data_IF_044449902482
#
_entry.id   IF_044449902482
#
_cell.length_a   1.000
_cell.length_b   1.000
_cell.length_c   1.000
_cell.angle_alpha   90.00
_cell.angle_beta   90.00
_cell.angle_gamma   90.00
#
_symmetry.space_group_name_H-M   'P 1'
#
loop_
_entity.id
_entity.type
_entity.pdbx_description
1 polymer ?
#
# COMPACT_ATOMS: atom_id res chain seq x y z
N UNK A 1 -33.43 29.93 -1.82
CA UNK A 1 -34.08 28.96 -2.00
C UNK A 1 -33.86 29.50 -1.78
N UNK A 2 -32.81 28.85 -1.69
CA UNK A 2 -33.24 28.86 -2.09
C UNK A 2 -33.62 29.16 -1.75
N UNK A 3 -33.23 29.31 -2.32
CA UNK A 3 -34.01 28.92 -2.27
C UNK A 3 -33.86 29.32 -2.64
N UNK A 4 -33.84 29.36 -2.25
CA UNK A 4 -34.27 29.70 -2.57
C UNK A 4 -34.53 29.07 -2.42
N UNK A 5 -34.31 29.15 -2.55
CA UNK A 5 -34.38 28.66 -2.89
C UNK A 5 -34.43 29.69 -2.74
N UNK A 6 -34.04 28.87 -2.91
CA UNK A 6 -34.29 28.61 -2.83
C UNK A 6 -34.17 28.63 -2.24
N UNK A 7 -33.69 28.68 -2.40
CA UNK A 7 -34.77 28.86 -2.84
C UNK A 7 -34.79 28.44 -2.93
N UNK A 8 -35.03 29.25 -2.65
CA UNK A 8 -35.90 28.68 -2.68
C UNK A 8 -35.35 29.07 -2.67
N UNK A 9 -35.29 29.44 -2.50
CA UNK A 9 -35.36 28.58 -2.78
C UNK A 9 -35.29 28.80 -2.92
N UNK A 10 -34.58 28.62 -2.48
CA UNK A 10 -34.59 27.83 -2.70
C UNK A 10 -34.05 28.03 -2.28
N UNK A 11 -34.29 28.46 -2.27
CA UNK A 11 -34.69 27.92 -2.41
C UNK A 11 -33.77 27.69 -2.03
N UNK A 12 -33.49 27.71 -1.66
CA UNK A 12 -33.14 27.52 -1.48
C UNK A 12 -32.55 27.49 -0.67
N UNK A 13 -33.57 27.71 -1.18
CA UNK A 13 -33.39 27.38 -0.89
C UNK A 13 -32.26 27.19 -0.83
N UNK A 14 -31.46 26.57 -0.68
CA UNK A 14 -31.53 25.86 -0.86
C UNK A 14 -30.74 25.23 -0.52
N UNK A 15 -30.74 26.43 -0.57
CA UNK A 15 -30.31 25.83 -0.88
C UNK A 15 -29.22 26.06 -0.34
N UNK A 16 -30.37 26.01 -0.10
CA UNK A 16 -29.76 25.29 -0.23
C UNK A 16 -28.91 25.20 -0.10
N UNK A 17 -28.69 25.51 0.15
CA UNK A 17 -28.49 24.57 -0.23
C UNK A 17 -27.72 24.87 0.06
N UNK A 18 -27.00 24.52 0.12
CA UNK A 18 -26.96 24.12 0.14
C UNK A 18 -25.78 23.51 -0.44
N UNK A 19 -25.82 23.59 -0.21
CA UNK A 19 -25.66 23.41 -0.93
C UNK A 19 -24.53 23.51 -0.61
N UNK A 20 -24.13 23.33 -0.43
CA UNK A 20 -23.79 22.75 -1.15
C UNK A 20 -22.77 22.91 -0.95
N UNK A 21 -23.18 23.19 -1.37
CA UNK A 21 -22.71 22.79 -2.10
C UNK A 21 -21.72 22.89 -1.86
N UNK A 22 -22.28 22.95 -1.96
CA UNK A 22 -21.53 22.45 -2.93
C UNK A 22 -20.83 22.68 -3.07
N UNK A 23 -20.89 22.57 -3.06
CA UNK A 23 -20.57 22.36 -3.94
C UNK A 23 -20.20 22.48 -3.84
N UNK A 24 -20.12 22.85 -4.01
CA UNK A 24 -19.78 23.09 -4.86
C UNK A 24 -20.21 22.95 -5.48
N UNK A 25 -19.55 22.88 -5.91
CA UNK A 25 -19.65 23.23 -6.71
C UNK A 25 -19.38 23.77 -6.63
N UNK A 26 -19.66 24.16 -7.43
CA UNK A 26 -19.57 24.61 -8.25
C UNK A 26 -19.57 25.16 -8.32
N UNK A 27 -19.50 24.81 -8.82
CA UNK A 27 -19.60 24.91 -9.55
C UNK A 27 -19.79 25.35 -10.24
N UNK A 28 -20.14 25.84 -11.10
CA UNK A 28 -20.13 25.84 -11.78
C UNK A 28 -20.68 26.74 -12.33
N UNK A 29 -20.90 25.71 -13.05
CA UNK A 29 -21.43 25.90 -14.09
C UNK A 29 -20.81 25.82 -14.48
N UNK A 30 -20.84 26.66 -14.93
CA UNK A 30 -21.54 26.16 -16.05
C UNK A 30 -21.38 26.30 -16.82
N UNK A 31 -21.46 26.10 -17.34
CA UNK A 31 -21.96 25.88 -18.17
C UNK A 31 -21.70 25.53 -18.36
N UNK A 32 -21.81 25.54 -19.07
CA UNK A 32 -21.81 25.06 -19.90
C UNK A 32 -21.99 24.59 -20.05
N UNK A 33 -21.89 24.42 -21.00
CA UNK A 33 -21.98 23.53 -21.31
C UNK A 33 -21.78 22.68 -21.50
N UNK A 34 -21.97 23.16 -22.14
CA UNK A 34 -22.34 22.23 -22.49
C UNK A 34 -21.85 21.41 -22.34
N UNK A 35 -21.83 21.26 -22.50
CA UNK A 35 -21.77 20.28 -22.31
C UNK A 35 -21.61 19.14 -21.91
N UNK A 36 -21.95 18.89 -22.24
CA UNK A 36 -22.13 17.71 -22.03
C UNK A 36 -21.51 17.67 -21.78
N UNK A 37 -21.66 17.96 -21.38
CA UNK A 37 -21.39 16.99 -20.68
C UNK A 37 -21.31 17.09 -19.89
N UNK A 38 -21.69 17.25 -20.21
CA UNK A 38 -21.71 17.50 -18.67
C UNK A 38 -20.25 16.68 -18.34
N UNK A 39 -19.90 17.22 -17.08
CA UNK A 39 -18.81 16.63 -16.77
C UNK A 39 -19.06 15.14 -16.96
N UNK A 40 -18.45 13.99 -17.78
CA UNK A 40 -18.44 12.91 -17.93
C UNK A 40 -17.56 12.28 -16.74
N UNK A 41 -18.70 11.19 -15.79
CA UNK A 41 -17.39 10.92 -14.99
C UNK A 41 -16.24 10.05 -15.63
N UNK A 42 -15.24 9.61 -14.76
CA UNK A 42 -14.40 8.94 -15.48
C UNK A 42 -14.50 7.33 -15.63
N UNK A 43 -14.38 7.30 -16.80
CA UNK A 43 -14.64 5.72 -17.18
C UNK A 43 -13.53 5.18 -16.40
N UNK A 44 -13.68 4.21 -15.24
CA UNK A 44 -12.77 3.51 -14.79
C UNK A 44 -12.25 2.31 -15.25
N UNK A 45 -13.28 1.32 -15.80
CA UNK A 45 -13.05 0.46 -16.79
C UNK A 45 -11.67 0.60 -17.80
N UNK A 46 -12.31 1.70 -18.27
CA UNK A 46 -11.39 2.17 -20.04
C UNK A 46 -9.88 2.78 -19.20
N UNK A 47 -9.96 3.03 -17.88
CA UNK A 47 -8.52 3.65 -17.94
C UNK A 47 -7.99 2.49 -17.08
N UNK A 48 -8.39 1.04 -16.62
CA UNK A 48 -7.49 -0.26 -15.91
C UNK A 48 -7.51 -0.57 -17.42
N UNK A 49 -7.91 -0.76 -18.48
CA UNK A 49 -8.04 -1.87 -19.48
C UNK A 49 -6.89 -0.78 -20.29
N UNK A 50 -6.68 0.59 -20.17
CA UNK A 50 -5.41 0.87 -21.41
C UNK A 50 -3.92 0.59 -21.10
N UNK A 51 -3.53 -0.10 -22.09
CA UNK A 51 -2.37 -0.18 -21.86
C UNK A 51 -0.96 0.07 -22.68
N UNK A 52 -1.41 1.40 -23.19
CA UNK A 52 -0.51 2.16 -24.22
C UNK A 52 -1.32 2.95 -25.03
N UNK A 53 -0.31 4.10 -25.13
CA UNK A 53 -0.85 5.41 -25.97
C UNK A 53 -0.63 5.41 -27.44
N UNK A 54 -1.40 5.27 -28.73
CA UNK A 54 -0.40 5.18 -30.08
C UNK A 54 -1.14 6.51 -30.93
N UNK A 55 -0.58 7.24 -31.65
CA UNK A 55 -1.14 8.39 -32.45
C UNK A 55 -1.99 9.55 -31.62
N UNK A 56 -3.43 9.14 -32.04
CA UNK A 56 -3.91 9.97 -31.52
C UNK A 56 -5.36 9.57 -30.19
N UNK A 57 -4.99 8.35 -30.42
CA UNK A 57 -5.57 7.21 -29.25
C UNK A 57 -5.32 6.07 -28.10
N UNK A 58 -5.97 5.54 -28.19
CA UNK A 58 -4.92 4.29 -26.56
C UNK A 58 -5.12 2.84 -27.06
N UNK A 59 -4.94 2.08 -27.20
CA UNK A 59 -5.13 0.74 -27.13
C UNK A 59 -5.53 0.26 -25.90
N UNK A 60 -6.87 -0.63 -25.45
CA UNK A 60 -7.23 -1.24 -24.55
C UNK A 60 -7.13 -2.48 -24.40
N UNK A 61 -7.15 -3.37 -23.36
CA UNK A 61 -7.05 -4.24 -23.47
C UNK A 61 -8.28 -5.23 -22.02
N UNK A 62 -8.83 -6.15 -22.97
CA UNK A 62 -10.09 -6.83 -22.36
C UNK A 62 -10.07 -8.60 -22.40
N UNK A 63 -9.29 -9.66 -21.62
CA UNK A 63 -9.75 -11.13 -21.90
C UNK A 63 -8.71 -11.15 -22.84
N UNK A 64 -7.81 -10.43 -22.97
CA UNK A 64 -6.52 -11.10 -23.96
C UNK A 64 -6.79 -10.73 -25.17
N UNK A 65 -7.75 -9.13 -25.50
CA UNK A 65 -8.21 -9.12 -26.88
C UNK A 65 -8.06 -7.72 -26.44
N UNK A 66 -6.75 -7.69 -27.51
CA UNK A 66 -6.73 -5.75 -27.94
C UNK A 66 -7.71 -4.87 -28.64
N UNK A 67 -8.08 -3.64 -28.39
CA UNK A 67 -8.71 -3.07 -29.43
C UNK A 67 -8.34 -1.09 -29.23
N UNK A 68 -8.39 -0.66 -30.30
CA UNK A 68 -7.73 0.98 -30.19
C UNK A 68 -9.12 1.75 -29.81
N UNK A 69 -9.09 2.40 -29.46
CA UNK A 69 -10.03 3.83 -29.23
C UNK A 69 -9.26 5.08 -29.33
N UNK A 70 -9.63 5.91 -30.37
CA UNK A 70 -9.56 6.98 -30.69
C UNK A 70 -9.50 8.14 -29.57
N UNK A 71 -8.56 9.13 -29.30
CA UNK A 71 -9.05 9.83 -27.89
C UNK A 71 -10.55 10.81 -28.11
N UNK A 72 -10.36 11.02 -29.37
CA UNK A 72 -12.14 11.67 -29.78
C UNK A 72 -13.47 11.18 -29.31
N UNK A 73 -13.39 9.89 -29.37
CA UNK A 73 -14.05 9.21 -28.72
C UNK A 73 -14.72 8.96 -27.18
N UNK A 74 -13.23 9.60 -26.79
CA UNK A 74 -13.21 9.51 -25.40
C UNK A 74 -13.62 10.79 -24.37
N UNK A 75 -14.34 10.64 -23.34
CA UNK A 75 -14.56 11.92 -22.00
C UNK A 75 -12.86 12.61 -22.37
N UNK A 76 -12.45 13.75 -22.25
CA UNK A 76 -11.77 14.55 -21.33
C UNK A 76 -11.33 14.90 -20.36
N UNK A 77 -11.80 13.86 -19.26
CA UNK A 77 -11.55 13.42 -18.27
C UNK A 77 -11.16 12.10 -18.00
N UNK A 78 -12.02 11.07 -18.99
CA UNK A 78 -11.21 9.55 -19.38
C UNK A 78 -9.71 9.79 -19.91
N UNK A 79 -9.68 10.50 -20.87
CA UNK A 79 -8.13 10.66 -21.55
C UNK A 79 -7.54 11.28 -20.53
N UNK A 80 -7.57 12.28 -19.60
CA UNK A 80 -6.49 12.91 -18.87
C UNK A 80 -6.23 11.43 -17.73
N UNK A 81 -7.33 10.95 -17.16
CA UNK A 81 -6.57 9.89 -16.19
C UNK A 81 -5.92 8.83 -16.77
N UNK A 82 -5.99 8.62 -18.30
CA UNK A 82 -5.03 7.55 -18.75
C UNK A 82 -3.86 7.87 -18.95
N UNK A 83 -3.54 9.18 -19.32
CA UNK A 83 -2.83 10.00 -20.03
C UNK A 83 -1.64 10.04 -18.60
N UNK A 84 -2.14 9.94 -17.41
CA UNK A 84 -1.57 10.04 -15.70
C UNK A 84 -1.45 8.89 -15.71
N UNK A 85 -2.25 8.04 -15.74
CA UNK A 85 -1.88 6.22 -15.06
C UNK A 85 -0.47 5.79 -16.33
N UNK A 86 -0.63 6.12 -17.56
CA UNK A 86 0.64 5.68 -18.84
C UNK A 86 1.84 6.02 -18.08
N UNK A 87 1.81 8.09 -17.71
CA UNK A 87 2.64 8.38 -17.39
C UNK A 87 3.40 7.78 -15.81
N UNK A 88 2.57 7.69 -15.12
CA UNK A 88 2.53 7.10 -13.88
C UNK A 88 3.54 5.77 -13.86
N UNK A 89 2.96 4.48 -14.76
CA UNK A 89 3.63 3.32 -15.03
C UNK A 89 5.26 3.46 -15.64
N UNK A 90 5.37 4.67 -17.01
CA UNK A 90 6.46 4.42 -16.93
C UNK A 90 7.45 5.09 -16.23
N UNK A 91 7.27 6.10 -15.57
CA UNK A 91 8.18 6.73 -14.54
C UNK A 91 8.58 5.79 -13.14
N UNK A 92 7.42 4.17 -12.72
CA UNK A 92 7.89 3.48 -11.84
C UNK A 92 8.51 2.45 -12.72
N UNK A 93 8.26 2.21 -14.02
CA UNK A 93 9.26 0.99 -14.42
C UNK A 93 10.71 1.85 -14.41
N UNK A 94 10.76 3.15 -15.02
CA UNK A 94 12.27 3.77 -14.82
C UNK A 94 12.84 3.98 -13.52
N UNK A 95 12.15 4.02 -12.65
CA UNK A 95 12.75 4.40 -11.16
C UNK A 95 13.24 2.97 -10.31
N UNK A 96 12.26 1.77 -11.31
CA UNK A 96 12.59 0.40 -10.53
C UNK A 96 13.86 0.18 -11.31
N UNK A 97 13.81 0.28 -12.77
CA UNK A 97 15.17 -0.50 -13.18
C UNK A 97 15.97 0.83 -13.11
N UNK A 98 16.51 1.85 -12.44
CA UNK A 98 17.53 2.21 -12.16
C UNK A 98 18.26 1.80 -10.69
N UNK A 99 19.72 1.82 -11.31
CA UNK A 99 20.68 0.66 -10.51
C UNK A 99 20.81 2.16 -9.15
N UNK A 100 21.09 1.39 -8.21
CA UNK A 100 21.60 2.59 -7.01
C UNK A 100 22.88 1.78 -6.57
N UNK A 101 23.57 2.67 -7.28
CA UNK A 101 25.57 2.67 -6.74
C UNK A 101 25.66 3.37 -5.73
N UNK A 102 25.48 4.10 -5.16
CA UNK A 102 25.30 5.19 -4.47
C UNK A 102 25.03 4.65 -2.86
N UNK A 103 24.49 3.10 -2.79
CA UNK A 103 23.98 2.81 -1.46
C UNK A 103 25.16 2.43 -0.50
N UNK A 104 24.78 2.99 0.90
CA UNK A 104 25.76 2.02 1.53
C UNK A 104 26.15 0.53 1.64
N UNK A 105 27.79 0.18 1.84
CA UNK A 105 27.58 -1.62 1.21
C UNK A 105 26.40 -2.29 1.86
N UNK A 106 26.40 -1.67 3.68
CA UNK A 106 25.78 -2.57 4.25
C UNK A 106 24.43 -2.85 3.90
N UNK A 107 23.70 -1.88 3.64
CA UNK A 107 21.97 -1.75 3.03
C UNK A 107 21.81 -2.29 1.58
N UNK A 108 23.02 -2.76 1.34
CA UNK A 108 22.52 -2.58 -0.46
C UNK A 108 21.92 -3.78 -0.53
N UNK A 109 22.20 -4.94 0.12
CA UNK A 109 21.46 -6.25 -0.05
C UNK A 109 19.76 -5.82 0.17
N UNK A 110 19.61 -5.45 1.52
CA UNK A 110 18.13 -4.31 1.86
C UNK A 110 17.53 -4.04 0.62
N UNK A 111 18.02 -3.11 -0.38
CA UNK A 111 17.27 -1.92 -0.86
C UNK A 111 17.14 -2.74 -2.53
N UNK A 112 18.44 -3.80 -2.73
CA UNK A 112 17.82 -4.38 -3.76
C UNK A 112 17.19 -5.31 -3.88
N UNK A 113 16.75 -6.21 -3.06
CA UNK A 113 15.35 -7.13 -2.41
C UNK A 113 14.28 -5.97 -2.17
N UNK A 114 13.94 -4.98 -1.77
CA UNK A 114 12.80 -4.05 -1.37
C UNK A 114 12.61 -3.79 -2.68
N UNK A 115 13.71 -3.41 -3.72
CA UNK A 115 13.49 -3.13 -5.07
C UNK A 115 12.69 -4.71 -6.13
N UNK A 116 13.72 -5.64 -5.99
CA UNK A 116 12.35 -6.94 -6.32
C UNK A 116 11.48 -6.97 -5.97
N UNK A 117 11.22 -6.80 -4.67
CA UNK A 117 9.71 -7.18 -4.31
C UNK A 117 8.66 -5.92 -5.22
N UNK A 118 8.93 -4.86 -5.03
CA UNK A 118 8.09 -3.83 -5.65
C UNK A 118 8.48 -3.86 -6.90
N UNK A 119 9.27 -4.49 -8.03
CA UNK A 119 9.25 -4.83 -9.48
C UNK A 119 7.95 -6.15 -9.57
N UNK A 120 8.18 -7.02 -8.82
CA UNK A 120 6.88 -7.99 -8.99
C UNK A 120 6.17 -7.03 -8.13
N UNK A 121 5.31 -6.50 -7.53
CA UNK A 121 3.86 -5.68 -7.37
C UNK A 121 4.03 -4.80 -8.38
N UNK A 122 4.51 -4.35 -9.13
CA UNK A 122 4.37 -3.08 -10.20
C UNK A 122 3.61 -4.20 -11.53
N UNK A 123 4.53 -5.34 -11.64
CA UNK A 123 3.94 -6.54 -12.68
C UNK A 123 2.44 -6.75 -12.01
N UNK A 124 2.53 -7.14 -11.34
CA UNK A 124 1.16 -7.69 -10.71
C UNK A 124 0.19 -6.76 -10.99
N UNK A 125 0.22 -5.26 -10.47
CA UNK A 125 -0.35 -4.31 -10.84
C UNK A 125 -0.64 -4.20 -12.41
N UNK A 126 0.14 -4.38 -13.00
CA UNK A 126 -0.03 -4.30 -14.39
C UNK A 126 -0.83 -5.30 -14.99
N UNK A 127 -0.67 -6.62 -14.90
CA UNK A 127 -1.02 -7.99 -15.13
C UNK A 127 -3.02 -7.84 -14.91
N UNK A 128 -3.25 -7.42 -13.47
CA UNK A 128 -4.46 -7.33 -13.30
C UNK A 128 -5.67 -5.78 -13.07
N UNK A 129 -4.79 -4.87 -13.91
CA UNK A 129 -5.21 -4.09 -14.25
C UNK A 129 -5.53 -2.86 -12.69
N UNK A 130 -4.33 -2.82 -11.96
CA UNK A 130 -4.34 -2.51 -10.96
C UNK A 130 -5.34 -0.90 -11.13
N UNK A 131 -5.55 -0.28 -10.00
CA UNK A 131 -5.95 0.77 -9.68
C UNK A 131 -4.77 2.22 -9.69
N UNK A 132 -5.25 3.80 -9.95
CA UNK A 132 -4.44 4.48 -9.98
C UNK A 132 -4.00 4.74 -8.45
N UNK A 133 -5.04 4.73 -7.36
CA UNK A 133 -4.21 4.75 -6.20
C UNK A 133 -3.11 3.91 -5.68
N UNK A 134 -2.74 2.20 -6.48
CA UNK A 134 -2.21 1.39 -6.29
C UNK A 134 -0.85 1.85 -6.77
N UNK A 135 -1.00 2.36 -8.01
CA UNK A 135 0.17 2.88 -8.34
C UNK A 135 0.61 4.43 -7.81
N UNK A 136 -0.01 5.14 -6.83
CA UNK A 136 0.46 6.06 -6.53
C UNK A 136 1.06 5.83 -5.24
N UNK A 137 0.61 4.86 -4.34
CA UNK A 137 1.12 4.41 -3.26
C UNK A 137 2.34 3.33 -3.50
N UNK A 138 2.57 2.76 -5.03
CA UNK A 138 3.90 2.01 -5.08
C UNK A 138 4.99 3.09 -5.40
N UNK A 139 4.46 4.67 -5.85
CA UNK A 139 5.69 5.57 -6.57
C UNK A 139 6.16 6.13 -4.97
N UNK A 140 4.89 6.41 -3.64
CA UNK A 140 5.81 6.61 -2.22
C UNK A 140 6.39 5.99 -1.79
N UNK A 141 6.65 4.82 -2.07
CA UNK A 141 7.18 3.60 -1.36
C UNK A 141 8.81 3.94 -2.38
N UNK A 142 8.52 3.99 -3.49
CA UNK A 142 10.12 4.21 -3.58
C UNK A 142 10.48 5.19 -3.49
N UNK A 143 10.03 6.59 -3.68
CA UNK A 143 10.35 8.12 -2.79
C UNK A 143 11.03 7.32 -1.55
N UNK A 144 10.39 6.39 -0.47
CA UNK A 144 10.79 6.15 0.77
C UNK A 144 12.09 5.59 0.29
N UNK A 145 12.64 4.94 -0.24
CA UNK A 145 13.67 3.63 -0.51
C UNK A 145 14.54 4.60 -1.19
N UNK A 146 14.41 5.58 -1.66
CA UNK A 146 14.98 6.54 -2.26
C UNK A 146 16.31 7.30 -1.32
N UNK A 147 14.95 7.44 -0.41
CA UNK A 147 15.65 8.39 1.24
C UNK A 147 16.58 7.12 1.83
N UNK A 148 17.55 7.45 2.06
CA UNK A 148 18.43 6.22 2.84
C UNK A 148 18.93 6.22 3.93
N UNK A 149 17.85 7.64 4.91
CA UNK A 149 17.77 7.93 6.25
C UNK A 149 16.26 7.38 6.74
N UNK A 150 15.67 6.89 5.38
CA UNK A 150 14.06 6.25 5.65
C UNK A 150 14.56 5.28 7.04
N UNK A 151 13.62 4.61 8.37
CA UNK A 151 14.05 3.67 8.84
C UNK A 151 13.25 2.23 8.01
N UNK A 152 14.04 1.36 7.86
CA UNK A 152 14.06 0.51 7.69
C UNK A 152 13.04 -0.98 7.96
N UNK A 153 12.49 -0.85 8.97
CA UNK A 153 12.02 -1.57 9.89
C UNK A 153 10.49 -1.31 9.71
N UNK A 154 10.13 -0.41 8.92
CA UNK A 154 8.86 0.65 8.96
C UNK A 154 8.55 0.36 7.29
N UNK A 155 9.93 0.70 6.41
CA UNK A 155 9.57 -0.08 5.12
C UNK A 155 8.99 -1.19 4.80
N UNK A 156 9.72 -2.04 5.28
CA UNK A 156 9.25 -3.54 5.43
C UNK A 156 7.85 -3.93 5.68
N UNK A 157 7.43 -3.33 6.90
CA UNK A 157 6.04 -3.34 7.67
C UNK A 157 4.91 -2.46 6.58
N UNK A 158 5.41 -1.44 5.82
CA UNK A 158 4.64 -0.69 5.09
C UNK A 158 4.35 -1.54 2.96
N UNK A 159 5.80 -2.18 3.07
CA UNK A 159 5.85 -2.53 1.87
C UNK A 159 4.92 -3.88 1.87
N UNK A 160 4.85 -4.93 3.08
CA UNK A 160 3.66 -6.04 3.44
C UNK A 160 2.50 -5.51 3.74
N UNK A 161 2.49 -4.70 4.41
CA UNK A 161 0.60 -4.09 3.94
C UNK A 161 0.03 -3.95 2.59
N UNK A 162 1.18 -3.01 1.90
CA UNK A 162 0.75 -2.67 0.66
C UNK A 162 0.63 -3.97 -0.36
N UNK A 163 1.76 -5.08 -0.10
CA UNK A 163 1.20 -6.09 -1.39
C UNK A 163 -0.06 -7.06 -0.76
N UNK A 164 0.14 -7.00 0.42
CA UNK A 164 -1.46 -7.85 0.83
C UNK A 164 -2.43 -7.65 0.15
N UNK A 165 -2.84 -6.67 -0.34
CA UNK A 165 -4.34 -7.31 -1.14
C UNK A 165 -4.11 -7.40 -2.41
N UNK A 166 -2.91 -7.16 -3.06
CA UNK A 166 -2.70 -7.20 -4.08
C UNK A 166 -1.93 -8.34 -4.52
N UNK A 167 -1.10 -9.02 -4.04
CA UNK A 167 -0.41 -10.48 -4.59
C UNK A 167 -1.15 -11.19 -3.18
N UNK A 168 -1.43 -10.96 -1.97
CA UNK A 168 -1.60 -11.74 -0.95
C UNK A 168 -3.03 -11.82 -0.25
N UNK A 169 -4.44 -11.35 -1.28
CA UNK A 169 -5.59 -10.97 -0.53
C UNK A 169 -6.39 -12.18 0.58
N UNK A 170 -5.38 -13.20 0.92
CA UNK A 170 -6.20 -14.33 1.77
C UNK A 170 -5.57 -13.96 3.05
N UNK A 171 -4.65 -13.30 3.29
CA UNK A 171 -3.71 -12.50 4.42
C UNK A 171 -4.59 -11.26 5.22
N UNK A 172 -5.76 -10.66 4.21
CA UNK A 172 -6.36 -9.85 5.03
C UNK A 172 -7.42 -10.53 6.11
N UNK A 173 -7.88 -9.56 7.13
CA UNK A 173 -7.94 -9.87 7.81
C UNK A 173 -7.80 -10.89 9.22
N UNK A 174 -6.48 -11.47 8.64
CA UNK A 174 -5.69 -12.50 9.68
C UNK A 174 -4.53 -11.76 10.39
N UNK A 175 -4.41 -11.79 11.79
CA UNK A 175 -3.29 -11.49 12.33
C UNK A 175 -2.54 -12.54 11.95
N UNK A 176 -1.14 -11.73 12.24
CA UNK A 176 0.40 -11.72 12.02
C UNK A 176 0.80 -12.90 12.11
N UNK A 177 0.22 -14.01 13.38
CA UNK A 177 -0.03 -15.42 14.10
C UNK A 177 -0.09 -16.46 12.89
N UNK A 178 -0.97 -15.73 12.44
CA UNK A 178 -1.42 -16.96 11.13
C UNK A 178 -1.05 -16.88 10.06
N UNK A 179 -0.35 -16.00 9.45
CA UNK A 179 0.58 -15.63 8.59
C UNK A 179 1.58 -16.41 7.77
N UNK A 180 1.87 -17.15 7.13
CA UNK A 180 3.34 -17.56 6.59
C UNK A 180 3.45 -16.99 5.72
N UNK A 181 4.55 -16.04 6.11
CA UNK A 181 5.39 -14.78 4.62
C UNK A 181 6.57 -15.96 4.28
N UNK A 182 6.45 -15.06 2.71
CA UNK A 182 7.50 -16.10 1.69
C UNK A 182 8.91 -16.10 1.96
N UNK A 183 9.43 -16.51 1.39
CA UNK A 183 10.84 -16.62 1.77
C UNK A 183 11.26 -14.83 0.77
N UNK A 184 11.01 -14.28 0.12
CA UNK A 184 11.48 -13.15 0.14
C UNK A 184 11.03 -12.58 0.86
N UNK A 185 10.10 -12.06 1.35
CA UNK A 185 9.44 -11.48 2.48
C UNK A 185 10.35 -11.39 3.50
N UNK A 186 10.64 -13.01 3.69
CA UNK A 186 11.39 -12.78 5.12
C UNK A 186 12.71 -12.64 5.10
N UNK A 187 13.44 -12.52 4.02
CA UNK A 187 14.54 -12.13 3.32
C UNK A 187 14.85 -10.79 3.55
N UNK A 188 13.60 -10.05 3.03
CA UNK A 188 13.51 -8.63 3.38
C UNK A 188 13.42 -8.16 4.60
N UNK A 189 12.79 -8.90 5.61
CA UNK A 189 12.58 -8.47 6.88
C UNK A 189 13.60 -8.78 7.60
N UNK A 190 14.59 -9.78 7.27
CA UNK A 190 15.93 -10.23 7.99
C UNK A 190 16.93 -9.32 7.44
N UNK A 191 16.76 -8.30 6.67
CA UNK A 191 17.98 -7.91 5.96
C UNK A 191 17.70 -6.06 7.06
N UNK A 192 16.51 -5.79 7.06
CA UNK A 192 16.13 -4.97 7.97
C UNK A 192 16.59 -4.98 9.25
N UNK A 193 16.91 -6.27 9.77
CA UNK A 193 16.97 -6.15 11.22
C UNK A 193 15.98 -6.61 12.16
N UNK A 194 14.55 -7.34 11.57
CA UNK A 194 13.56 -7.97 11.89
C UNK A 194 14.13 -9.47 12.49
N UNK A 195 13.27 -9.58 13.77
CA UNK A 195 13.54 -11.48 14.04
C UNK A 195 12.51 -12.36 13.12
N UNK A 196 12.98 -13.03 12.47
CA UNK A 196 12.37 -13.51 11.21
C UNK A 196 12.66 -15.63 12.11
N UNK A 197 11.96 -16.35 10.90
CA UNK A 197 11.66 -17.82 11.42
C UNK A 197 11.94 -18.37 9.89
N UNK A 198 12.17 -19.50 9.51
CA UNK A 198 12.68 -20.45 8.58
C UNK A 198 11.36 -20.57 7.80
N UNK A 199 10.59 -21.02 9.12
CA UNK A 199 8.91 -21.45 8.89
C UNK A 199 8.12 -19.90 8.23
N UNK A 200 8.43 -18.40 8.05
CA UNK A 200 7.81 -18.09 7.70
C UNK A 200 6.87 -16.72 8.64
N UNK A 201 7.60 -16.74 9.78
CA UNK A 201 7.42 -15.87 10.78
C UNK A 201 8.14 -14.89 11.27
N UNK A 202 7.30 -13.70 11.06
CA UNK A 202 8.03 -12.02 10.89
C UNK A 202 7.80 -11.60 12.45
N UNK A 203 8.49 -11.40 13.65
CA UNK A 203 8.14 -10.83 14.78
C UNK A 203 7.31 -9.66 14.88
N UNK A 204 6.08 -9.98 15.98
CA UNK A 204 5.59 -8.88 16.16
C UNK A 204 5.16 -8.90 17.77
N UNK A 205 5.90 -7.89 18.44
CA UNK A 205 5.72 -7.65 19.80
C UNK A 205 4.02 -8.38 20.45
N UNK A 206 3.03 -7.27 19.26
CA UNK A 206 1.28 -8.00 19.61
C UNK A 206 1.12 -9.65 19.65
N UNK A 207 2.08 -10.87 18.80
CA UNK A 207 2.24 -11.88 19.29
C UNK A 207 2.40 -12.37 20.67
N UNK A 208 2.73 -11.88 21.11
CA UNK A 208 3.48 -12.35 22.52
C UNK A 208 2.38 -12.91 23.25
N UNK A 209 2.28 -14.50 23.63
CA UNK A 209 1.31 -14.59 24.58
C UNK A 209 2.05 -15.22 26.29
N UNK A 210 3.49 -15.26 26.37
CA UNK A 210 4.04 -15.29 27.58
C UNK A 210 5.28 -14.69 27.68
N UNK A 211 5.80 -13.86 28.37
CA UNK A 211 6.98 -13.73 29.02
C UNK A 211 7.61 -14.86 29.96
N UNK A 212 8.66 -15.48 29.08
CA UNK A 212 9.29 -16.60 29.99
C UNK A 212 10.48 -16.21 30.60
N UNK A 213 10.99 -14.82 30.97
CA UNK A 213 12.14 -14.41 31.88
C UNK A 213 13.13 -14.20 30.56
N UNK A 214 13.71 -14.94 30.12
CA UNK A 214 14.51 -15.29 28.96
C UNK A 214 14.54 -15.18 27.28
N UNK A 215 12.58 -15.61 27.76
CA UNK A 215 12.32 -15.50 26.25
C UNK A 215 11.07 -14.93 26.44
N UNK A 216 10.24 -14.64 25.05
CA UNK A 216 8.96 -14.52 25.01
C UNK A 216 8.27 -15.43 23.77
N UNK A 217 7.31 -16.00 23.75
CA UNK A 217 6.58 -16.90 23.08
C UNK A 217 5.23 -16.45 22.27
N UNK A 218 5.59 -16.85 21.11
CA UNK A 218 4.98 -16.40 20.24
C UNK A 218 4.42 -17.91 19.25
N UNK A 219 2.87 -17.65 18.98
CA UNK A 219 2.10 -18.50 18.46
C UNK A 219 2.47 -18.10 16.69
N UNK A 220 2.84 -19.41 16.14
CA UNK A 220 2.53 -18.97 14.85
C UNK A 220 2.36 -20.44 13.78
N UNK A 221 1.21 -20.08 13.14
CA UNK A 221 0.35 -21.21 12.49
C UNK A 221 0.15 -22.12 13.91
N UNK A 222 0.35 -23.48 13.49
CA UNK A 222 -0.67 -24.78 14.75
C UNK A 222 0.88 -24.98 15.87
N UNK A 223 1.90 -23.87 16.24
CA UNK A 223 2.78 -24.05 16.83
C UNK A 223 3.37 -22.53 17.53
N UNK A 224 4.22 -22.72 18.29
CA UNK A 224 4.53 -21.43 19.06
C UNK A 224 6.04 -21.35 18.91
N UNK A 225 6.87 -20.03 18.73
CA UNK A 225 8.13 -20.05 18.75
C UNK A 225 8.84 -19.32 19.97
N UNK A 226 9.67 -19.83 20.91
CA UNK A 226 10.56 -19.54 22.33
C UNK A 226 11.37 -18.44 21.35
N UNK A 227 11.64 -17.43 21.24
CA UNK A 227 12.19 -16.15 20.96
C UNK A 227 13.21 -15.68 22.43
N UNK A 228 14.63 -15.86 22.05
CA UNK A 228 15.56 -15.44 23.02
C UNK A 228 15.04 -13.47 23.07
N UNK A 229 14.60 -12.89 23.86
CA UNK A 229 15.04 -11.78 23.97
C UNK A 229 16.36 -11.50 23.37
N UNK A 230 17.41 -11.38 23.48
CA UNK A 230 18.82 -11.46 22.90
C UNK A 230 19.34 -11.76 21.83
N UNK A 231 18.06 -12.58 20.96
CA UNK A 231 18.12 -12.71 19.61
C UNK A 231 17.32 -11.18 19.01
N UNK A 232 16.40 -10.72 19.92
CA UNK A 232 15.61 -9.28 19.02
C UNK A 232 16.58 -8.46 19.16
N UNK A 233 16.14 -7.36 18.13
CA UNK A 233 16.76 -6.09 18.10
C UNK A 233 16.30 -5.41 19.05
N UNK A 234 17.45 -3.81 20.02
CA UNK A 234 17.17 -3.43 20.66
C UNK A 234 15.48 -2.49 20.89
N UNK A 235 15.45 -2.28 19.34
CA UNK A 235 14.37 -1.42 18.65
C UNK A 235 12.59 -2.47 19.26
N UNK A 236 12.79 -4.09 18.72
CA UNK A 236 11.65 -5.35 18.96
C UNK A 236 11.97 -5.64 20.15
N UNK A 237 12.99 -5.35 21.10
CA UNK A 237 13.05 -5.80 22.37
C UNK A 237 12.12 -4.88 23.17
N UNK A 238 12.51 -3.50 23.19
CA UNK A 238 11.69 -2.63 23.58
C UNK A 238 10.29 -2.62 23.45
N UNK A 239 9.99 -2.67 22.04
CA UNK A 239 8.57 -2.44 22.20
C UNK A 239 7.96 -3.62 22.81
N UNK A 240 8.43 -4.75 22.63
CA UNK A 240 8.19 -6.20 23.33
C UNK A 240 7.49 -5.88 24.81
N UNK A 241 8.33 -5.34 25.27
CA UNK A 241 8.50 -5.06 26.80
C UNK A 241 7.29 -3.99 27.20
N UNK A 242 7.33 -3.33 26.44
CA UNK A 242 6.12 -2.51 26.40
C UNK A 242 4.89 -2.99 25.97
N UNK A 243 4.72 -4.11 25.23
CA UNK A 243 3.57 -4.55 24.93
C UNK A 243 3.05 -5.38 26.04
N UNK A 244 4.07 -6.31 26.71
CA UNK A 244 4.23 -6.98 27.71
C UNK A 244 3.50 -6.85 29.15
N UNK A 245 4.37 -5.35 29.10
CA UNK A 245 3.51 -4.27 30.43
C UNK A 245 2.41 -4.37 29.75
N UNK A 246 2.29 -3.86 29.02
CA UNK A 246 0.51 -3.35 29.27
C UNK A 246 -0.10 -4.47 29.03
N UNK A 247 0.46 -5.75 28.92
CA UNK A 247 -1.14 -6.82 28.83
C UNK A 247 -0.56 -7.69 30.17
N UNK A 248 -0.07 -6.95 30.91
CA UNK A 248 0.03 -7.68 32.08
C UNK A 248 0.93 -9.27 32.11
N UNK A 249 1.60 -9.06 31.01
CA UNK A 249 2.53 -10.73 30.98
C UNK A 249 3.81 -10.18 31.62
N UNK A 250 4.19 -11.20 32.46
CA UNK A 250 4.88 -10.86 33.69
C UNK A 250 5.80 -12.54 33.52
N UNK A 251 7.32 -12.06 33.68
CA UNK A 251 8.41 -13.58 33.79
C UNK A 251 7.60 -14.06 35.21
N UNK A 252 8.67 -15.48 34.84
CA UNK A 252 8.56 -16.10 36.32
C UNK A 252 8.95 -15.68 37.07
N UNK A 253 8.23 -15.51 38.49
CA UNK A 253 8.55 -14.82 39.60
C UNK A 253 10.49 -15.43 39.92
N UNK A 254 11.29 -15.07 40.25
CA UNK A 254 12.52 -15.32 40.75
C UNK A 254 12.22 -15.80 41.97
N UNK A 255 11.84 -15.69 43.02
CA UNK A 255 11.60 -16.11 44.20
C UNK A 255 10.72 -17.37 44.00
N UNK A 256 10.23 -17.80 43.09
CA UNK A 256 9.43 -18.92 42.86
C UNK A 256 10.58 -19.99 42.05
N UNK A 257 11.68 -19.57 41.54
CA UNK A 257 12.77 -20.32 40.61
C UNK A 257 13.95 -20.02 41.98
N UNK A 258 14.32 -19.09 42.15
CA UNK A 258 15.77 -18.84 42.96
C UNK A 258 15.28 -19.63 44.14
N UNK A 259 14.38 -19.48 44.81
CA UNK A 259 14.16 -20.79 45.86
C UNK A 259 14.33 -21.91 46.53
#
# INVERSE_FOLDING_TARGET
>A
QYSLSHRVPDSRPEQPSPQPTPEPSPSPQPAPNPQPSPSNPIDEKLVKQAIRKVDDGYVFEENGISRYIPAKELSAETTAAIDSKLAKQESLAHKLGAKKTNLPSGDRGFYNKAYDLLARIHQDLLDNKGRQADFDALDKLLERLNDVSSDKVKLVDDILTFLAPITHPERLGKPNAQIAYTDDEIKLAKLAGKYTTEDGYIFDPRDITSDEGDAYVTPHMTHSHWIKKESLSEAERAAAQTYAKEKGLTPPSTENQGS
#
